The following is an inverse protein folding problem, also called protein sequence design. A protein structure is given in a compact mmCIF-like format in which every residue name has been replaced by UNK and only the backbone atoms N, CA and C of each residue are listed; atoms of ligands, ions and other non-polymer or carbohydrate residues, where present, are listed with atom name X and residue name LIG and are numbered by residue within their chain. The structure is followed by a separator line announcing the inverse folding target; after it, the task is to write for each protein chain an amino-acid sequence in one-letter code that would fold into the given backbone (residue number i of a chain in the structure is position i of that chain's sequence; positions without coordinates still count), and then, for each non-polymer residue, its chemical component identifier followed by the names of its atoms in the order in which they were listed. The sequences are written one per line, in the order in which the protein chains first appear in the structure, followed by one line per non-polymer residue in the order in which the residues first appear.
data_IF_993781571693
#
_entry.id   IF_993781571693
#
_cell.length_a   1.000
_cell.length_b   1.000
_cell.length_c   1.000
_cell.angle_alpha   90.00
_cell.angle_beta   90.00
_cell.angle_gamma   90.00
#
_symmetry.space_group_name_H-M   'P 1'
#
loop_
_entity.id
_entity.type
_entity.pdbx_description
1 polymer ?
#
# COMPACT_ATOMS: atom_id res chain seq x y z
N UNK A 1 3.23 -1.04 3.73
CA UNK A 1 2.43 0.00 3.69
C UNK A 1 1.11 -0.56 2.31
N UNK A 2 -0.25 -0.70 2.72
CA UNK A 2 -0.68 -1.26 1.74
C UNK A 2 -1.26 0.10 0.93
N UNK A 3 -0.47 0.24 -0.32
CA UNK A 3 -0.53 0.91 -1.31
C UNK A 3 -1.47 0.58 -2.78
N UNK A 4 -2.66 1.16 -2.94
CA UNK A 4 -3.48 0.46 -4.01
C UNK A 4 -3.09 1.36 -5.07
N UNK A 5 -2.37 0.82 -6.07
CA UNK A 5 -1.71 1.02 -7.58
C UNK A 5 -3.17 1.09 -8.91
N UNK A 6 -3.48 2.12 -9.14
CA UNK A 6 -2.33 2.32 -10.77
C UNK A 6 -3.16 3.68 -11.62
N UNK A 7 -3.95 4.66 -10.48
CA UNK A 7 -4.44 5.70 -10.92
C UNK A 7 -4.39 7.20 -10.68
N UNK A 8 -3.56 7.58 -8.84
CA UNK A 8 -4.17 8.38 -8.33
C UNK A 8 -3.42 9.09 -7.35
N UNK A 9 -3.32 10.56 -7.17
CA UNK A 9 -2.09 11.17 -6.75
C UNK A 9 -1.33 10.76 -5.04
N UNK A 10 -1.89 10.50 -4.63
CA UNK A 10 -1.86 10.07 -2.96
C UNK A 10 0.12 9.83 -2.66
N UNK A 11 -0.04 8.68 -3.42
CA UNK A 11 1.69 8.23 -3.47
C UNK A 11 2.79 9.20 -4.02
N UNK A 12 2.48 9.61 -5.43
CA UNK A 12 3.13 10.56 -6.21
C UNK A 12 3.23 12.02 -4.80
N UNK A 13 2.03 12.59 -4.60
CA UNK A 13 2.11 13.61 -3.73
C UNK A 13 3.14 13.03 -2.59
N UNK A 14 2.89 12.11 -1.43
CA UNK A 14 3.91 12.01 -0.63
C UNK A 14 5.42 11.67 -1.22
N UNK A 15 5.91 11.58 -2.40
CA UNK A 15 7.26 12.03 -2.99
C UNK A 15 7.54 12.93 -3.71
N UNK A 16 6.88 13.98 -3.51
CA UNK A 16 7.09 15.67 -3.78
C UNK A 16 7.97 16.07 -2.81
N UNK A 17 9.31 16.73 -3.31
CA UNK A 17 10.11 17.20 -2.39
C UNK A 17 10.00 17.42 -0.90
N UNK A 18 8.25 18.15 -0.81
CA UNK A 18 8.18 18.75 0.35
C UNK A 18 7.53 18.23 1.14
N UNK A 19 6.81 16.84 0.61
CA UNK A 19 5.87 15.94 1.53
C UNK A 19 6.50 14.88 1.78
N UNK A 20 7.44 15.01 1.09
CA UNK A 20 8.86 13.39 1.15
C UNK A 20 9.45 14.02 2.87
N UNK A 21 10.48 14.96 2.76
CA UNK A 21 10.91 15.47 3.82
C UNK A 21 10.11 15.52 4.96
N UNK A 22 8.82 15.85 4.87
CA UNK A 22 7.72 16.19 6.28
C UNK A 22 7.37 14.64 6.63
N UNK A 23 6.87 14.22 5.90
CA UNK A 23 6.39 12.85 6.44
C UNK A 23 6.72 11.45 5.77
N UNK A 24 7.37 11.44 4.70
CA UNK A 24 7.73 9.88 3.99
C UNK A 24 8.68 9.53 4.46
N UNK A 25 10.14 10.69 4.52
CA UNK A 25 11.34 10.16 4.51
C UNK A 25 11.57 9.57 6.02
N UNK A 26 10.62 9.21 6.91
CA UNK A 26 10.53 8.39 8.29
C UNK A 26 10.91 7.22 7.64
N UNK A 27 9.37 6.68 6.81
CA UNK A 27 9.39 5.14 6.00
C UNK A 27 10.27 4.29 5.25
N UNK A 28 11.41 5.32 4.37
CA UNK A 28 12.71 4.94 3.92
C UNK A 28 13.43 5.40 4.67
N UNK A 29 13.87 5.14 5.76
CA UNK A 29 14.39 5.40 6.88
C UNK A 29 15.38 4.10 7.03
N UNK A 30 14.92 3.15 6.21
CA UNK A 30 15.27 1.74 6.30
C UNK A 30 15.31 1.26 4.57
N UNK A 31 16.86 1.23 4.49
CA UNK A 31 17.29 0.50 2.99
C UNK A 31 16.75 -0.78 2.98
N UNK A 32 16.63 -1.62 3.71
CA UNK A 32 15.87 -3.24 3.51
C UNK A 32 15.15 -3.09 4.79
N UNK A 33 13.41 -2.73 4.13
CA UNK A 33 12.84 -3.03 5.28
C UNK A 33 12.22 -4.25 5.93
N UNK A 34 12.23 -4.47 6.91
CA UNK A 34 11.21 -5.13 7.23
C UNK A 34 10.12 -5.33 7.91
N UNK A 35 9.29 -6.20 8.25
CA UNK A 35 8.00 -6.07 7.90
C UNK A 35 7.17 -5.30 9.18
N UNK A 36 7.82 -4.99 10.70
CA UNK A 36 8.02 -4.02 11.84
C UNK A 36 8.32 -3.21 11.26
N UNK A 37 8.59 -2.26 10.43
CA UNK A 37 9.55 -1.22 9.33
C UNK A 37 8.11 -0.62 9.18
N UNK A 38 7.25 -1.62 8.88
CA UNK A 38 5.82 -1.24 7.74
C UNK A 38 5.13 -0.46 8.19
N UNK A 39 5.17 -0.29 9.67
CA UNK A 39 4.39 0.55 10.40
C UNK A 39 4.92 1.75 10.82
N UNK A 40 6.37 1.97 11.02
CA UNK A 40 7.52 3.00 11.17
C UNK A 40 6.88 3.77 10.12
N UNK A 41 6.27 4.77 10.45
CA UNK A 41 6.12 6.00 9.30
C UNK A 41 5.49 7.32 10.61
N UNK A 42 5.51 8.42 9.77
CA UNK A 42 5.09 9.86 10.56
C UNK A 42 3.42 9.29 10.77
N UNK A 43 2.57 9.87 11.99
CA UNK A 43 1.24 9.35 12.05
C UNK A 43 0.38 10.14 10.85
N UNK A 44 1.00 11.42 9.86
CA UNK A 44 0.14 11.78 8.31
C UNK A 44 0.26 10.68 7.49
N UNK A 45 1.11 10.01 7.59
CA UNK A 45 1.38 8.85 6.59
C UNK A 45 0.71 7.72 6.60
N UNK A 46 0.87 7.18 8.11
CA UNK A 46 -0.16 5.85 8.35
C UNK A 46 -1.28 6.95 8.36
N UNK A 47 -2.42 7.91 8.45
CA UNK A 47 -3.24 8.12 8.28
C UNK A 47 -3.76 8.17 6.96
N UNK A 48 -2.94 8.70 6.47
CA UNK A 48 -3.39 8.60 4.32
C UNK A 48 -2.91 7.69 3.72
N UNK A 49 -2.09 6.74 4.16
CA UNK A 49 -1.35 6.46 2.76
C UNK A 49 -1.66 4.83 3.70
N UNK A 50 -2.29 4.33 4.86
CA UNK A 50 -2.55 3.37 5.00
C UNK A 50 -3.78 3.44 6.11
N UNK A 51 -4.75 4.11 7.06
CA UNK A 51 -6.06 3.80 7.47
C UNK A 51 -7.03 4.69 6.68
N UNK A 52 -6.67 5.58 6.03
CA UNK A 52 -7.59 6.17 4.56
C UNK A 52 -8.34 5.31 3.36
N UNK A 53 -7.21 4.94 2.82
CA UNK A 53 -7.28 4.25 1.87
C UNK A 53 -8.08 2.99 2.05
N UNK A 54 -7.98 2.29 3.39
CA UNK A 54 -8.47 0.94 4.40
C UNK A 54 -9.83 1.34 4.35
N UNK A 55 -10.05 2.46 4.87
CA UNK A 55 -11.40 3.06 5.39
C UNK A 55 -12.62 3.04 3.78
N UNK A 56 -11.96 4.23 3.41
CA UNK A 56 -12.64 4.72 2.06
C UNK A 56 -12.83 3.66 1.22
N UNK A 57 -11.75 2.73 1.17
CA UNK A 57 -11.02 1.73 0.06
C UNK A 57 -10.72 2.20 -1.05
N UNK A 58 -11.14 1.96 -2.99
CA UNK A 58 -10.24 2.34 -3.44
C UNK A 58 -10.65 3.55 -4.08
N UNK A 59 -12.18 4.05 -3.54
CA UNK A 59 -12.59 5.00 -4.35
C UNK A 59 -12.45 6.58 -3.54
N UNK A 60 -11.57 7.12 -4.10
CA UNK A 60 -11.38 9.16 -3.55
C UNK A 60 -10.68 9.68 -4.29
N UNK A 61 -10.82 8.83 -5.73
CA UNK A 61 -10.68 10.20 -6.98
C UNK A 61 -11.21 9.74 -8.67
N UNK A 62 -11.62 10.96 -9.25
CA UNK A 62 -13.00 10.42 -9.71
C UNK A 62 -12.86 9.03 -11.15
N UNK A 63 -13.68 7.88 -10.75
CA UNK A 63 -13.93 7.12 -11.65
C UNK A 63 -15.46 6.48 -11.15
N UNK A 64 -16.49 7.47 -11.17
CA UNK A 64 -18.07 7.31 -10.84
C UNK A 64 -18.87 5.99 -11.80
N UNK A 65 -18.09 4.93 -11.67
CA UNK A 65 -18.47 3.94 -11.98
C UNK A 65 -17.78 2.57 -11.20
N UNK A 66 -18.18 2.10 -9.71
CA UNK A 66 -17.69 0.77 -9.04
C UNK A 66 -17.88 -0.25 -10.45
N UNK A 67 -16.54 -0.26 -10.99
CA UNK A 67 -16.33 -1.48 -11.75
C UNK A 67 -16.60 -3.39 -11.04
N UNK A 68 -16.48 -2.93 -10.39
CA UNK A 68 -16.08 -3.83 -9.06
C UNK A 68 -16.71 -3.86 -7.63
N UNK A 69 -17.04 -4.12 -6.94
CA UNK A 69 -17.95 -4.33 -5.27
C UNK A 69 -16.75 -4.78 -4.49
N UNK A 70 -15.74 -4.43 -4.83
CA UNK A 70 -14.40 -4.89 -3.28
C UNK A 70 -13.55 -3.30 -3.30
N UNK A 71 -14.06 -2.56 -4.17
CA UNK A 71 -13.52 -1.25 -4.51
C UNK A 71 -13.85 0.14 -3.08
N UNK A 72 -14.94 -0.57 -2.45
CA UNK A 72 -15.88 0.28 -1.65
C UNK A 72 -15.44 -0.50 -0.08
N UNK A 73 -14.82 0.77 0.54
CA UNK A 73 -14.15 0.25 2.13
C UNK A 73 -15.24 0.04 2.85
N UNK A 74 -14.97 -0.26 4.07
CA UNK A 74 -16.07 -0.59 4.80
C UNK A 74 -16.87 0.29 5.65
N UNK A 75 -16.15 1.54 5.60
CA UNK A 75 -16.90 2.83 6.06
C UNK A 75 -17.71 3.13 5.43
N UNK A 76 -17.68 3.04 3.44
CA UNK A 76 -19.03 3.33 2.56
C UNK A 76 -19.75 2.34 2.54
N UNK A 77 -19.82 0.96 2.99
CA UNK A 77 -20.49 -0.07 2.86
C UNK A 77 -21.49 -0.20 3.92
N UNK A 78 -21.33 1.26 5.10
CA UNK A 78 -21.89 0.98 6.36
C UNK A 78 -22.14 -1.33 7.22
N UNK A 79 -20.29 -1.31 7.29
CA UNK A 79 -19.74 -2.44 7.43
C UNK A 79 -20.28 -3.01 8.85
N UNK A 80 -20.70 -4.07 9.25
CA UNK A 80 -20.34 -4.81 11.01
C UNK A 80 -19.00 -4.62 11.36
N UNK A 81 -19.13 -4.38 12.74
CA UNK A 81 -17.06 -4.32 12.87
C UNK A 81 -17.18 -5.55 13.14
N UNK A 82 -17.44 -6.77 13.11
CA UNK A 82 -16.41 -8.21 12.51
C UNK A 82 -15.99 -8.01 11.53
N UNK A 83 -16.65 -7.82 10.69
CA UNK A 83 -16.18 -7.56 8.76
C UNK A 83 -15.14 -6.46 8.78
N UNK A 84 -15.51 -5.45 9.44
CA UNK A 84 -14.40 -4.26 9.44
C UNK A 84 -13.15 -4.83 10.14
N UNK A 85 -13.31 -5.31 11.15
CA UNK A 85 -12.41 -5.95 11.80
C UNK A 85 -11.02 -7.17 10.95
N UNK A 86 -12.20 -7.89 10.45
CA UNK A 86 -11.29 -9.02 9.43
C UNK A 86 -10.58 -8.41 8.25
N UNK A 87 -11.27 -7.39 7.46
CA UNK A 87 -10.69 -6.65 6.45
C UNK A 87 -9.22 -6.16 7.21
N UNK A 88 -9.28 -5.42 7.95
CA UNK A 88 -8.52 -4.67 8.68
C UNK A 88 -7.28 -5.65 9.01
N UNK A 89 -7.50 -6.87 9.46
CA UNK A 89 -6.55 -7.65 9.58
C UNK A 89 -5.66 -8.55 8.83
N UNK A 90 -6.60 -8.36 7.72
CA UNK A 90 -5.99 -8.64 6.30
C UNK A 90 -5.37 -7.97 5.48
N UNK A 91 -5.25 -6.65 5.65
CA UNK A 91 -4.67 -5.31 5.19
C UNK A 91 -3.80 -5.35 5.78
N UNK A 92 -3.25 -5.74 7.49
CA UNK A 92 -2.30 -5.66 8.00
C UNK A 92 -1.55 -6.45 7.79
N UNK A 93 -1.78 -7.96 7.40
CA UNK A 93 -0.85 -8.89 7.15
C UNK A 93 -0.33 -9.09 6.18
N UNK A 94 -0.87 -8.30 4.59
CA UNK A 94 -0.03 -7.98 3.63
C UNK A 94 0.66 -6.79 3.22
N UNK A 95 0.23 -5.70 4.43
CA UNK A 95 1.18 -4.31 5.03
C UNK A 95 2.33 -4.52 5.28
N UNK A 96 2.70 -6.40 6.31
CA UNK A 96 3.52 -6.81 7.05
C UNK A 96 4.34 -7.42 6.06
N UNK A 97 3.75 -7.97 4.99
CA UNK A 97 4.25 -9.36 4.45
C UNK A 97 5.08 -8.48 3.27
N UNK A 98 4.90 -7.75 2.31
CA UNK A 98 5.60 -6.75 1.50
C UNK A 98 6.55 -5.81 1.88
N UNK A 99 6.88 -5.92 3.14
CA UNK A 99 8.05 -5.30 3.80
C UNK A 99 8.50 -6.46 4.52
N UNK A 100 8.64 -7.34 4.35
CA UNK A 100 8.93 -8.90 4.77
C UNK A 100 10.07 -9.85 4.68
N UNK A 101 10.35 -9.33 3.10
CA UNK A 101 11.27 -10.18 2.05
C UNK A 101 10.68 -11.06 2.01
N UNK A 102 9.09 -11.76 2.61
CA UNK A 102 9.04 -13.23 2.31
C UNK A 102 7.83 -13.34 1.40
N UNK A 103 8.72 -13.92 0.21
CA UNK A 103 7.18 -13.89 -0.80
C UNK A 103 6.33 -14.91 -1.01
N UNK A 104 5.36 -15.06 -0.37
CA UNK A 104 4.16 -15.95 -0.12
C UNK A 104 3.32 -15.75 -1.44
N UNK A 105 3.02 -16.72 -1.90
CA UNK A 105 2.01 -17.09 -2.79
C UNK A 105 0.73 -16.67 -2.76
N UNK A 106 -0.26 -15.96 -3.27
CA UNK A 106 -1.61 -15.29 -3.20
C UNK A 106 -1.16 -13.55 -2.49
N UNK A 107 -0.03 -13.11 -1.97
CA UNK A 107 0.02 -12.11 -1.25
C UNK A 107 0.94 -11.18 -2.65
N UNK A 108 0.67 -9.92 -1.92
CA UNK A 108 1.30 -8.81 -2.90
C UNK A 108 3.32 -9.16 -3.13
N UNK A 109 3.79 -8.83 -4.00
CA UNK A 109 5.37 -8.84 -4.37
C UNK A 109 6.23 -7.89 -3.86
N UNK A 110 7.09 -8.20 -2.27
CA UNK A 110 7.66 -7.67 -1.53
C UNK A 110 8.40 -7.12 -2.46
N UNK A 111 9.27 -7.84 -3.32
CA UNK A 111 10.57 -7.30 -4.38
C UNK A 111 10.40 -6.39 -5.27
N UNK A 112 8.56 -5.36 -5.35
CA UNK A 112 8.20 -4.57 -6.26
C UNK A 112 8.56 -3.75 -5.24
N UNK A 113 8.34 -3.44 -3.97
CA UNK A 113 8.14 -2.57 -2.81
C UNK A 113 9.86 -2.70 -2.75
N UNK A 114 10.36 -3.34 -2.34
CA UNK A 114 11.97 -3.50 -2.15
C UNK A 114 12.17 -2.96 -2.98
N UNK A 115 12.06 -2.96 -4.41
CA UNK A 115 13.19 -1.92 -5.59
C UNK A 115 12.23 -0.49 -5.70
N UNK A 116 11.44 -0.10 -5.04
CA UNK A 116 10.60 1.06 -4.87
C UNK A 116 11.43 1.80 -3.55
N UNK A 117 12.18 1.20 -2.89
CA UNK A 117 12.86 1.66 -1.25
C UNK A 117 14.07 2.03 -2.14
N UNK A 118 14.88 1.07 -3.01
CA UNK A 118 15.55 1.31 -3.78
C UNK A 118 15.96 2.77 -4.53
N UNK A 119 14.64 2.76 -5.82
CA UNK A 119 14.69 4.11 -6.47
C UNK A 119 13.88 5.22 -6.26
N UNK A 120 12.85 4.86 -5.20
CA UNK A 120 12.29 6.29 -4.68
C UNK A 120 11.56 6.82 -5.98
N UNK A 121 11.82 6.22 -7.19
CA UNK A 121 11.18 7.12 -8.59
C UNK A 121 9.72 5.82 -9.19
N UNK A 122 10.12 4.75 -8.88
CA UNK A 122 9.35 3.61 -9.27
C UNK A 122 8.51 2.56 -8.09
N UNK A 123 7.19 2.11 -8.68
CA UNK A 123 6.65 1.28 -7.85
C UNK A 123 6.06 1.67 -6.63
N UNK A 124 5.18 2.79 -6.82
CA UNK A 124 4.84 3.56 -6.18
C UNK A 124 3.17 3.20 -5.17
N UNK A 125 2.63 1.84 -5.85
CA UNK A 125 2.00 0.86 -5.29
C UNK A 125 2.16 -0.37 -4.95
N UNK A 126 1.18 -1.16 -4.39
CA UNK A 126 1.39 -2.73 -3.64
C UNK A 126 -0.37 -3.53 -3.20
N UNK A 127 -0.89 -3.63 -4.68
CA UNK A 127 -2.17 -3.86 -4.33
C UNK A 127 -2.18 -5.52 -4.26
N UNK A 128 -2.93 -6.55 -3.16
CA UNK A 128 -3.07 -7.76 -2.77
C UNK A 128 -2.75 -8.79 -3.63
N UNK A 129 -3.41 -8.32 -5.28
CA UNK A 129 -3.18 -9.85 -5.71
C UNK A 129 -2.61 -9.54 -7.16
N UNK A 130 -3.13 -7.98 -7.95
CA UNK A 130 -2.33 -7.56 -9.16
C UNK A 130 -0.86 -7.55 -9.24
N UNK A 131 -0.14 -6.78 -8.21
CA UNK A 131 1.44 -6.94 -7.85
C UNK A 131 2.39 -7.84 -8.47
N UNK A 132 1.61 -9.29 -7.88
CA UNK A 132 2.01 -10.45 -7.66
C UNK A 132 1.87 -11.27 -9.53
N UNK A 133 1.07 -10.73 -10.08
CA UNK A 133 0.73 -11.63 -11.65
C UNK A 133 1.77 -10.44 -12.74
N UNK A 134 2.13 -9.38 -12.07
CA UNK A 134 2.67 -8.36 -13.28
C UNK A 134 3.98 -7.91 -12.83
N UNK A 135 4.17 -8.17 -11.46
CA UNK A 135 6.06 -7.98 -11.01
C UNK A 135 6.25 -8.95 -10.49
N UNK A 136 5.94 -10.28 -9.96
CA UNK A 136 6.63 -11.20 -9.80
C UNK A 136 7.77 -11.90 -10.69
N UNK A 137 7.47 -11.91 -11.71
CA UNK A 137 8.50 -12.29 -12.67
C UNK A 137 9.63 -11.43 -13.50
N UNK A 138 9.49 -10.34 -13.26
CA UNK A 138 10.20 -9.17 -13.09
C UNK A 138 11.89 -9.14 -12.87
N UNK A 139 12.56 -9.11 -14.20
CA UNK A 139 14.16 -8.84 -13.61
C UNK A 139 14.21 -8.01 -13.51
N UNK A 140 13.81 -7.09 -13.27
CA UNK A 140 14.02 -5.79 -12.84
C UNK A 140 14.61 -6.02 -11.09
N UNK A 141 13.88 -6.57 -10.46
CA UNK A 141 14.07 -7.04 -9.18
C UNK A 141 15.02 -8.32 -8.93
N UNK A 142 15.88 -9.17 -9.37
CA UNK A 142 16.31 -9.83 -9.10
C UNK A 142 17.47 -10.08 -9.58
#
# INVERSE_FOLDING_TARGET
MMVIDFTKPGTIVLHTKPFYAAYHKKHHEFTAPVGVAAVYCTPMEMALSNVLPLMAGTSFAGTFIPLHGDDVGPAMMGSHVTTSTAWFCVALINTVQTHSGYDFPFMACPKAHDFHHETFSENFGCFFFMTRFIFADNSRWS
#
